data_IF_452819985400
#
_entry.id   IF_452819985400
#
_cell.length_a   1.000
_cell.length_b   1.000
_cell.length_c   1.000
_cell.angle_alpha   90.00
_cell.angle_beta   90.00
_cell.angle_gamma   90.00
#
_symmetry.space_group_name_H-M   'P 1'
#
loop_
_entity.id
_entity.type
_entity.pdbx_description
1 polymer ?
#
# COMPACT_ATOMS: atom_id res chain seq x y z
N UNK A 1 20.13 48.54 42.98
CA UNK A 1 19.19 47.81 42.76
C UNK A 1 18.86 46.55 41.35
N UNK A 2 18.87 45.29 41.55
CA UNK A 2 19.30 44.43 40.63
C UNK A 2 18.61 43.47 41.03
N UNK A 3 17.28 43.46 41.46
CA UNK A 3 16.39 42.00 41.66
C UNK A 3 15.67 41.61 40.83
N UNK A 4 15.05 41.95 39.82
CA UNK A 4 13.62 42.25 39.48
C UNK A 4 14.25 41.05 37.87
N UNK A 5 15.09 41.13 37.59
CA UNK A 5 15.52 40.66 36.43
C UNK A 5 15.69 39.03 35.76
N UNK A 6 16.50 38.48 37.74
CA UNK A 6 16.77 37.58 37.19
C UNK A 6 16.00 36.33 37.69
N UNK A 7 14.34 36.85 38.15
CA UNK A 7 13.22 35.96 38.99
C UNK A 7 12.43 35.87 37.71
N UNK A 8 12.67 37.02 36.95
CA UNK A 8 11.12 36.74 35.59
C UNK A 8 12.14 35.77 34.61
N UNK A 9 13.95 35.64 34.25
CA UNK A 9 14.26 35.08 33.52
C UNK A 9 14.20 33.60 33.71
N UNK A 10 13.99 33.48 34.83
CA UNK A 10 14.24 31.72 35.67
C UNK A 10 12.51 31.42 35.52
N UNK A 11 11.45 31.95 35.55
CA UNK A 11 10.79 31.08 34.66
C UNK A 11 10.38 31.27 33.04
N UNK A 12 11.24 32.24 32.81
CA UNK A 12 10.92 32.21 30.92
C UNK A 12 11.72 30.69 30.67
N UNK A 13 13.16 30.53 31.54
CA UNK A 13 13.62 29.49 31.23
C UNK A 13 13.40 28.03 31.61
N UNK A 14 12.40 27.99 32.42
CA UNK A 14 11.36 26.90 32.66
C UNK A 14 10.35 26.50 31.68
N UNK A 15 9.38 27.59 31.27
CA UNK A 15 9.08 27.89 29.90
C UNK A 15 9.19 26.59 28.82
N UNK A 16 11.00 27.86 28.65
CA UNK A 16 11.19 27.00 27.39
C UNK A 16 11.73 25.94 27.43
N UNK A 17 12.17 25.24 28.64
CA UNK A 17 12.58 23.66 28.71
C UNK A 17 11.51 22.99 29.00
N UNK A 18 10.26 23.29 29.03
CA UNK A 18 8.56 22.86 28.69
C UNK A 18 8.55 22.58 27.67
N UNK A 19 8.49 23.62 26.95
CA UNK A 19 8.28 23.01 25.71
C UNK A 19 9.09 22.55 24.60
N UNK A 20 10.38 22.52 24.83
CA UNK A 20 11.34 21.51 24.11
C UNK A 20 11.16 20.27 24.78
N UNK A 21 11.06 19.95 25.38
CA UNK A 21 10.54 18.62 26.34
C UNK A 21 9.28 18.19 25.77
N UNK A 22 8.48 18.90 25.99
CA UNK A 22 7.39 18.83 24.64
C UNK A 22 7.58 18.31 23.16
N UNK A 23 8.02 19.13 22.88
CA UNK A 23 8.32 18.48 21.28
C UNK A 23 9.08 17.45 20.92
N UNK A 24 10.41 16.86 22.15
CA UNK A 24 10.94 15.90 22.22
C UNK A 24 9.86 15.07 22.12
N UNK A 25 9.07 14.49 23.41
CA UNK A 25 8.06 14.00 23.53
C UNK A 25 6.98 13.82 22.44
N UNK A 26 6.80 14.88 21.93
CA UNK A 26 5.83 14.46 20.56
C UNK A 26 6.41 14.26 19.24
N UNK A 27 7.75 14.45 19.37
CA UNK A 27 8.64 13.69 18.17
C UNK A 27 8.54 12.56 18.57
N UNK A 28 9.03 11.65 19.87
CA UNK A 28 9.20 10.29 20.17
C UNK A 28 7.48 9.73 20.10
N UNK A 29 6.66 10.54 20.43
CA UNK A 29 5.27 9.62 20.42
C UNK A 29 5.01 9.68 19.04
N UNK A 30 5.83 10.30 17.92
CA UNK A 30 5.03 10.16 16.66
C UNK A 30 6.33 9.16 16.04
N UNK A 31 7.32 8.86 16.59
CA UNK A 31 8.59 7.47 15.78
C UNK A 31 7.72 6.55 16.74
N UNK A 32 6.88 6.02 17.64
CA UNK A 32 7.18 5.06 18.53
C UNK A 32 5.32 5.04 17.20
N UNK A 33 4.92 5.46 17.16
CA UNK A 33 3.97 5.29 15.92
C UNK A 33 4.21 4.51 14.56
N UNK A 34 5.30 3.86 14.79
CA UNK A 34 5.21 2.91 13.61
C UNK A 34 4.85 2.06 13.94
N UNK A 35 3.13 1.80 12.75
CA UNK A 35 2.07 0.92 13.22
C UNK A 35 2.69 -0.29 12.84
N UNK A 36 2.61 -0.91 14.05
CA UNK A 36 2.55 -3.09 13.30
C UNK A 36 1.80 -3.26 12.30
N UNK A 37 2.33 -4.00 11.72
CA UNK A 37 1.82 -4.81 10.70
C UNK A 37 0.76 -5.92 11.14
N UNK A 38 -0.73 -5.77 10.81
CA UNK A 38 -1.85 -6.94 11.35
C UNK A 38 -2.05 -7.66 9.81
N UNK A 39 -1.11 -9.44 10.30
CA UNK A 39 -1.43 -10.00 9.45
C UNK A 39 -2.84 -10.47 8.89
N UNK A 40 -3.44 -10.33 9.67
CA UNK A 40 -5.41 -10.93 10.44
C UNK A 40 -5.62 -9.88 9.19
N UNK A 41 -5.63 -8.46 8.88
CA UNK A 41 -6.13 -7.58 8.29
C UNK A 41 -5.94 -7.38 6.95
N UNK A 42 -4.19 -7.96 6.57
CA UNK A 42 -4.01 -8.01 5.21
C UNK A 42 -4.92 -9.50 4.84
N UNK A 43 -4.88 -10.84 6.09
CA UNK A 43 -5.46 -11.94 5.22
C UNK A 43 -7.39 -11.44 5.31
N UNK A 44 -7.97 -10.89 6.19
CA UNK A 44 -9.28 -10.40 5.44
C UNK A 44 -9.69 -9.28 4.00
N UNK A 45 -8.46 -8.36 4.04
CA UNK A 45 -8.59 -8.23 2.74
C UNK A 45 -8.43 -9.02 1.39
N UNK A 46 -7.38 -9.84 1.24
CA UNK A 46 -6.88 -10.99 0.29
C UNK A 46 -8.35 -11.90 -0.01
N UNK A 47 -9.05 -12.08 1.19
CA UNK A 47 -9.97 -12.73 1.51
C UNK A 47 -11.25 -12.23 0.56
N UNK A 48 -11.56 -10.87 0.75
CA UNK A 48 -12.34 -9.98 0.34
C UNK A 48 -13.31 -9.70 1.18
N UNK A 49 -13.09 -9.62 2.29
CA UNK A 49 -13.86 -9.73 3.68
C UNK A 49 -13.56 -8.22 4.46
N UNK A 50 -12.72 -7.67 3.56
CA UNK A 50 -12.23 -6.02 4.56
C UNK A 50 -11.87 -5.20 3.40
N UNK A 51 -12.15 -3.86 3.82
CA UNK A 51 -11.71 -2.54 2.25
C UNK A 51 -10.11 -2.58 2.54
N UNK A 52 -9.61 -2.71 1.71
CA UNK A 52 -8.11 -2.15 0.92
C UNK A 52 -7.73 -0.77 1.60
N UNK A 53 -8.43 0.08 1.42
CA UNK A 53 -8.01 1.14 2.59
C UNK A 53 -8.14 1.92 3.17
N UNK A 54 -8.73 1.00 4.20
CA UNK A 54 -8.37 0.84 5.61
C UNK A 54 -7.29 0.24 5.82
N UNK A 55 -6.64 -0.44 5.27
CA UNK A 55 -5.15 -0.57 5.58
C UNK A 55 -4.48 0.58 5.79
N UNK A 56 -2.70 0.16 6.75
CA UNK A 56 -2.13 1.28 6.87
C UNK A 56 -0.93 0.73 5.37
N UNK A 57 0.16 2.12 4.91
CA UNK A 57 0.97 2.11 3.71
C UNK A 57 1.94 0.70 3.73
N UNK A 58 2.26 0.06 5.14
CA UNK A 58 3.14 -1.70 5.07
C UNK A 58 2.16 -2.52 4.31
N UNK A 59 0.59 -2.25 5.14
CA UNK A 59 -0.14 -3.82 4.97
C UNK A 59 -0.80 -3.56 3.81
N UNK A 60 -1.02 -2.31 3.31
CA UNK A 60 -1.35 -2.18 1.28
C UNK A 60 0.10 -2.52 0.75
N UNK A 61 0.99 -1.95 1.07
CA UNK A 61 2.28 -2.99 0.20
C UNK A 61 1.82 -4.24 0.22
N UNK A 62 1.80 -5.01 1.30
CA UNK A 62 2.00 -6.58 1.03
C UNK A 62 0.62 -7.20 0.45
N UNK A 63 -0.72 -6.22 0.32
CA UNK A 63 -1.79 -6.58 -0.44
C UNK A 63 -1.18 -6.26 -1.82
N UNK A 64 -0.55 -5.20 -2.28
CA UNK A 64 -0.38 -4.91 -3.64
C UNK A 64 0.81 -6.01 -4.47
N UNK A 65 1.39 -6.75 -3.22
CA UNK A 65 2.14 -7.92 -4.16
C UNK A 65 1.97 -9.28 -4.34
N UNK A 66 0.84 -9.14 -3.37
CA UNK A 66 0.68 -10.80 -3.19
C UNK A 66 -0.74 -10.89 -4.71
N UNK A 67 -1.56 -9.48 -4.74
CA UNK A 67 -2.60 -9.79 -6.01
C UNK A 67 -1.56 -9.28 -7.30
N UNK A 68 -0.57 -8.39 -7.29
CA UNK A 68 0.64 -8.53 -8.05
C UNK A 68 0.58 -10.41 -8.77
N UNK A 69 1.07 -11.01 -7.71
CA UNK A 69 1.57 -12.47 -8.04
C UNK A 69 0.55 -13.15 -8.16
N UNK A 70 -0.71 -13.17 -7.70
CA UNK A 70 -1.61 -13.83 -8.37
C UNK A 70 -2.18 -13.67 -10.03
N UNK A 71 -2.45 -12.30 -9.78
CA UNK A 71 -2.32 -11.38 -11.24
C UNK A 71 -1.48 -12.17 -12.69
N UNK A 72 -0.46 -12.10 -12.27
CA UNK A 72 0.45 -12.51 -12.96
C UNK A 72 0.35 -14.19 -13.43
N UNK A 73 0.23 -14.61 -12.42
CA UNK A 73 0.01 -16.45 -12.45
C UNK A 73 -1.19 -16.54 -13.58
N UNK A 74 -2.66 -16.38 -13.19
CA UNK A 74 -4.09 -16.29 -13.65
C UNK A 74 -3.47 -15.97 -14.88
N UNK A 75 -3.19 -14.61 -15.60
CA UNK A 75 -2.73 -14.35 -16.77
C UNK A 75 -1.72 -15.15 -17.34
N UNK A 76 -0.77 -15.93 -16.76
CA UNK A 76 0.17 -16.71 -17.40
C UNK A 76 -0.48 -18.21 -17.59
N UNK A 77 -1.45 -18.42 -16.80
CA UNK A 77 -2.40 -20.11 -17.02
C UNK A 77 -3.54 -19.80 -17.69
N UNK A 78 -3.68 -18.13 -18.24
CA UNK A 78 -4.86 -17.89 -19.44
C UNK A 78 -4.81 -18.34 -20.75
N UNK A 79 -5.15 -19.16 -21.00
CA UNK A 79 -5.29 -19.86 -22.91
C UNK A 79 -6.75 -19.19 -23.02
N UNK A 80 -6.64 -17.89 -24.08
CA UNK A 80 -8.39 -17.66 -24.26
C UNK A 80 -8.27 -18.19 -25.97
N UNK A 81 -7.05 -18.67 -26.79
CA UNK A 81 -7.27 -19.09 -27.71
C UNK A 81 -7.96 -20.77 -27.73
N UNK A 82 -7.73 -21.56 -26.73
CA UNK A 82 -8.64 -22.73 -26.44
C UNK A 82 -10.11 -22.83 -26.06
N UNK A 83 -10.36 -21.72 -25.49
CA UNK A 83 -11.19 -21.49 -25.10
C UNK A 83 -12.21 -20.74 -26.48
N UNK A 84 -11.48 -20.21 -27.32
CA UNK A 84 -12.34 -19.45 -28.36
C UNK A 84 -13.05 -20.71 -29.53
N UNK A 85 -11.38 -21.58 -29.85
CA UNK A 85 -11.75 -23.18 -30.23
C UNK A 85 -12.83 -23.61 -29.75
N UNK A 86 -13.14 -24.17 -28.62
CA UNK A 86 -13.84 -24.73 -28.05
C UNK A 86 -15.25 -24.49 -28.28
N UNK A 87 -15.51 -22.73 -28.00
CA UNK A 87 -16.54 -22.62 -28.55
C UNK A 87 -17.16 -22.33 -29.90
N UNK A 88 -16.28 -22.30 -30.60
CA UNK A 88 -16.48 -21.93 -32.17
C UNK A 88 -16.26 -20.67 -32.41
N UNK A 89 -15.68 -19.84 -32.20
CA UNK A 89 -15.65 -18.25 -31.88
C UNK A 89 -14.12 -17.95 -32.80
N UNK A 90 -14.20 -16.73 -33.74
CA UNK A 90 -13.08 -16.59 -34.06
C UNK A 90 -12.23 -15.28 -33.31
N UNK A 91 -11.51 -15.25 -33.30
CA UNK A 91 -10.63 -14.16 -32.94
C UNK A 91 -9.55 -13.24 -33.31
N UNK A 92 -9.47 -12.34 -32.97
CA UNK A 92 -7.94 -11.34 -33.91
C UNK A 92 -7.24 -10.78 -32.51
N UNK A 93 -5.82 -11.08 -33.18
CA UNK A 93 -4.18 -11.09 -31.94
C UNK A 93 -3.60 -10.02 -32.63
N UNK A 94 -2.88 -9.68 -31.77
CA UNK A 94 -1.44 -9.37 -31.92
C UNK A 94 -0.45 -10.60 -32.04
N UNK A 95 0.02 -10.14 -33.32
CA UNK A 95 1.39 -11.17 -33.68
C UNK A 95 2.58 -10.50 -33.08
N UNK A 96 4.15 -11.40 -33.16
CA UNK A 96 5.03 -10.77 -32.90
C UNK A 96 5.57 -9.81 -32.85
N UNK A 97 5.59 -9.31 -34.08
CA UNK A 97 5.64 -7.52 -34.51
C UNK A 97 4.62 -6.78 -34.23
N UNK A 98 3.17 -7.10 -33.50
CA UNK A 98 2.42 -6.38 -33.23
C UNK A 98 1.18 -5.48 -34.66
N UNK A 99 1.43 -6.69 -35.30
CA UNK A 99 0.44 -7.25 -36.54
C UNK A 99 -0.46 -7.68 -36.13
N UNK A 100 -1.78 -7.09 -36.94
CA UNK A 100 -3.00 -7.99 -36.07
C UNK A 100 -3.34 -9.42 -37.44
N UNK A 101 -3.27 -10.47 -36.43
CA UNK A 101 -3.89 -12.04 -37.21
C UNK A 101 -5.49 -12.18 -36.69
N UNK A 102 -6.23 -12.52 -37.83
CA UNK A 102 -7.19 -13.18 -37.39
C UNK A 102 -7.32 -14.72 -37.79
N UNK A 103 -7.77 -15.24 -36.43
CA UNK A 103 -7.45 -16.61 -36.15
C UNK A 103 -9.11 -17.12 -36.43
N UNK A 104 -9.50 -18.38 -36.76
CA UNK A 104 -10.66 -18.91 -37.35
C UNK A 104 -10.79 -20.38 -36.90
N UNK A 105 -11.52 -20.82 -36.01
CA UNK A 105 -11.91 -22.20 -35.58
C UNK A 105 -11.89 -23.27 -36.57
N UNK A 106 -10.94 -24.12 -36.23
CA UNK A 106 -10.91 -25.46 -37.40
C UNK A 106 -12.36 -25.99 -37.33
N UNK A 107 -12.94 -26.94 -38.74
CA UNK A 107 -14.56 -27.29 -39.04
C UNK A 107 -14.14 -28.40 -38.06
#
# INVERSE_FOLDING_TARGET
MATASTLVQLDSEIDAAARDEARLMSRNVAEQSSPDVSLSQVQAVLRGQANYDALNVPEQAIVRTAWAEVIAERRAALNLAEVFEAEGHAYAELDEKGEIRLVTPKP
#
